data_IF_105328054465
#
_entry.id   IF_105328054465
#
_cell.length_a   1.000
_cell.length_b   1.000
_cell.length_c   1.000
_cell.angle_alpha   90.00
_cell.angle_beta   90.00
_cell.angle_gamma   90.00
#
_symmetry.space_group_name_H-M   'P 1'
#
loop_
_entity.id
_entity.type
_entity.pdbx_description
1 polymer ?
#
# COMPACT_ATOMS: atom_id res chain seq x y z
N UNK A 1 -2.11 -3.59 -2.99
CA UNK A 1 -2.09 -2.94 -1.83
C UNK A 1 -3.85 -2.13 -1.88
N UNK A 2 -4.70 -2.58 -0.69
CA UNK A 2 -5.66 -1.47 -0.26
C UNK A 2 -5.58 -1.62 0.98
N UNK A 3 -6.22 -0.24 1.75
CA UNK A 3 -6.66 -0.24 2.82
C UNK A 3 -7.97 0.26 3.02
N UNK A 4 -8.70 -0.63 3.85
CA UNK A 4 -10.33 0.23 4.33
C UNK A 4 -10.40 -0.30 5.83
N UNK A 5 -11.62 -0.12 5.94
CA UNK A 5 -11.74 0.39 7.22
C UNK A 5 -13.14 -0.88 7.42
N UNK A 6 -13.53 -1.28 6.46
CA UNK A 6 -14.42 -2.50 6.36
C UNK A 6 -13.90 -3.89 6.12
N UNK A 7 -14.26 -4.48 7.58
CA UNK A 7 -13.12 -5.81 7.33
C UNK A 7 -14.05 -7.04 6.95
N UNK A 8 -15.75 -6.30 6.10
CA UNK A 8 -16.13 -7.65 5.32
C UNK A 8 -15.54 -7.40 3.78
N UNK A 9 -15.14 -6.18 3.09
CA UNK A 9 -14.22 -5.71 2.04
C UNK A 9 -12.92 -6.21 2.19
N UNK A 10 -12.22 -6.18 3.76
CA UNK A 10 -10.81 -6.34 4.01
C UNK A 10 -10.42 -8.24 3.35
N UNK A 11 -11.94 -8.42 4.36
CA UNK A 11 -11.76 -10.40 4.12
C UNK A 11 -11.68 -11.11 2.78
N UNK A 12 -13.46 -9.96 2.05
CA UNK A 12 -13.29 -10.35 0.43
C UNK A 12 -11.77 -10.08 -0.79
N UNK A 13 -11.45 -9.32 -0.20
CA UNK A 13 -9.93 -8.61 -1.15
C UNK A 13 -8.98 -9.60 -0.76
N UNK A 14 -9.11 -10.34 0.56
CA UNK A 14 -8.16 -11.12 0.48
C UNK A 14 -7.88 -12.44 0.31
N UNK A 15 -9.77 -13.14 0.33
CA UNK A 15 -9.54 -14.21 -0.51
C UNK A 15 -9.33 -13.84 -2.16
N UNK A 16 -10.07 -13.31 -3.18
CA UNK A 16 -10.04 -12.59 -3.99
C UNK A 16 -8.13 -12.59 -4.90
N UNK A 17 -7.89 -12.28 -3.64
CA UNK A 17 -6.43 -12.10 -3.84
C UNK A 17 -5.62 -13.57 -4.52
N UNK A 18 -6.18 -15.12 -3.93
CA UNK A 18 -5.40 -15.60 -3.67
C UNK A 18 -6.46 -16.87 -4.21
N UNK A 19 -6.86 -16.48 -5.62
CA UNK A 19 -7.59 -17.64 -6.65
C UNK A 19 -9.13 -17.36 -6.31
N UNK A 20 -9.66 -16.84 -4.40
CA UNK A 20 -11.05 -17.06 -4.31
C UNK A 20 -10.83 -18.34 -3.37
N UNK A 21 -9.46 -18.96 -3.37
CA UNK A 21 -9.33 -19.94 -2.11
C UNK A 21 -9.82 -19.83 -1.07
N UNK A 22 -10.66 -20.34 -0.23
CA UNK A 22 -11.42 -20.87 1.11
C UNK A 22 -10.24 -20.53 2.53
N UNK A 23 -9.94 -19.77 3.39
CA UNK A 23 -9.40 -19.16 4.49
C UNK A 23 -8.69 -20.58 5.12
N UNK A 24 -9.88 -21.60 5.48
CA UNK A 24 -9.72 -23.08 6.22
C UNK A 24 -8.79 -23.27 5.29
N UNK A 25 -7.88 -23.18 3.75
CA UNK A 25 -6.92 -23.58 3.00
C UNK A 25 -5.82 -23.57 4.04
N UNK A 26 -5.83 -22.22 5.01
CA UNK A 26 -4.41 -22.02 5.53
C UNK A 26 -4.48 -23.69 6.49
N UNK A 27 -4.80 -23.75 7.20
CA UNK A 27 -4.61 -24.45 8.45
C UNK A 27 -4.13 -26.08 7.27
N UNK A 28 -3.62 -26.34 6.08
CA UNK A 28 -2.42 -26.98 5.47
C UNK A 28 -1.12 -27.02 6.37
N UNK A 29 -0.84 -25.74 7.18
CA UNK A 29 0.33 -25.51 7.37
C UNK A 29 0.21 -25.97 9.67
N UNK A 30 -0.69 -26.71 9.62
CA UNK A 30 -1.01 -27.50 10.60
C UNK A 30 -0.47 -28.81 11.21
N UNK A 31 -0.01 -29.63 12.50
CA UNK A 31 -0.34 -30.63 11.71
C UNK A 31 -0.92 -31.97 12.23
N UNK A 32 -2.14 -30.85 11.74
CA UNK A 32 -3.52 -31.98 11.26
C UNK A 32 -4.00 -31.30 9.94
N UNK A 33 -3.47 -30.97 9.36
CA UNK A 33 -3.86 -30.41 7.94
C UNK A 33 -4.24 -31.10 6.77
N UNK A 34 -5.64 -31.16 6.33
CA UNK A 34 -6.36 -31.80 5.13
C UNK A 34 -5.46 -30.88 4.33
N UNK A 35 -5.22 -31.59 2.87
CA UNK A 35 -5.26 -30.96 1.72
C UNK A 35 -6.42 -30.70 1.06
N UNK A 36 -7.44 -30.57 1.55
CA UNK A 36 -8.83 -30.43 1.07
C UNK A 36 -8.73 -28.70 0.61
N UNK A 37 -9.44 -28.04 -0.36
CA UNK A 37 -9.29 -26.92 -0.42
C UNK A 37 -10.45 -26.25 -1.66
N UNK A 38 -11.56 -25.56 -1.23
CA UNK A 38 -12.47 -24.79 -2.21
C UNK A 38 -12.05 -23.53 -2.54
N UNK A 39 -12.35 -22.92 -4.01
CA UNK A 39 -12.33 -22.07 -4.82
C UNK A 39 -13.91 -21.62 -4.44
N UNK A 40 -14.36 -20.53 -3.48
CA UNK A 40 -15.57 -20.65 -3.33
C UNK A 40 -16.20 -19.39 -4.11
N UNK A 41 -15.35 -18.27 -5.00
CA UNK A 41 -15.56 -17.54 -5.40
C UNK A 41 -14.10 -17.12 -7.13
N UNK A 42 -14.60 -17.29 -8.01
CA UNK A 42 -13.55 -16.69 -9.26
C UNK A 42 -12.79 -15.33 -8.76
N UNK A 43 -11.81 -15.98 -8.06
CA UNK A 43 -10.63 -15.05 -7.65
C UNK A 43 -9.70 -14.73 -8.65
N UNK A 44 -8.23 -13.80 -8.15
CA UNK A 44 -7.14 -13.22 -9.11
C UNK A 44 -6.24 -13.94 -7.84
N UNK A 45 -5.02 -13.87 -9.25
CA UNK A 45 -3.56 -13.65 -8.43
C UNK A 45 -2.51 -12.82 -8.22
N UNK A 46 -2.72 -11.98 -7.09
CA UNK A 46 -2.77 -10.73 -6.69
C UNK A 46 -1.85 -10.67 -5.24
N UNK A 47 -1.23 -11.52 -4.74
CA UNK A 47 -0.99 -11.97 -3.52
C UNK A 47 0.68 -11.03 -4.06
N UNK A 48 0.71 -10.51 -2.64
CA UNK A 48 2.72 -10.32 -2.71
C UNK A 48 3.45 -11.28 -1.77
N UNK A 49 4.68 -11.14 -3.00
CA UNK A 49 6.06 -11.82 -2.21
C UNK A 49 6.21 -11.44 -0.99
N UNK A 50 6.92 -12.23 -0.45
CA UNK A 50 7.70 -11.98 0.19
C UNK A 50 8.83 -11.24 1.03
N UNK A 51 9.45 -11.87 -0.58
CA UNK A 51 10.52 -10.52 -0.99
C UNK A 51 10.02 -9.17 -1.17
N UNK A 52 9.33 -8.77 -1.95
CA UNK A 52 8.25 -7.61 -1.80
C UNK A 52 8.23 -7.18 -0.74
N UNK A 53 7.61 -8.00 -0.01
CA UNK A 53 7.00 -7.52 1.54
C UNK A 53 8.18 -7.16 2.62
N UNK A 54 9.19 -7.78 2.43
CA UNK A 54 10.44 -7.70 3.15
C UNK A 54 11.16 -6.24 2.88
N UNK A 55 11.14 -5.93 1.65
CA UNK A 55 11.48 -5.15 1.05
C UNK A 55 10.82 -3.58 1.71
N UNK A 56 9.28 -3.56 0.99
CA UNK A 56 8.03 -2.99 1.51
C UNK A 56 8.35 -2.76 3.11
N UNK A 57 8.75 -3.60 4.19
CA UNK A 57 9.13 -3.05 5.52
C UNK A 57 10.10 -2.00 5.64
N UNK A 58 10.96 -2.10 5.15
CA UNK A 58 12.30 -1.31 5.18
C UNK A 58 11.99 -0.51 4.78
N UNK A 59 11.43 0.35 3.40
CA UNK A 59 10.97 1.43 2.64
C UNK A 59 10.06 2.07 3.87
N UNK A 60 9.06 1.58 4.22
CA UNK A 60 8.26 1.74 5.51
C UNK A 60 9.06 2.72 6.67
N UNK A 61 9.93 2.24 6.79
CA UNK A 61 10.94 2.69 7.94
C UNK A 61 11.14 3.96 7.41
N UNK A 62 11.58 4.35 6.38
CA UNK A 62 12.29 5.56 5.79
C UNK A 62 11.20 6.69 5.30
N UNK A 63 9.54 6.01 5.60
CA UNK A 63 8.83 6.54 4.65
C UNK A 63 8.63 7.82 4.93
N UNK A 64 8.26 8.62 6.08
CA UNK A 64 8.27 10.11 7.04
C UNK A 64 9.65 10.68 6.36
N UNK A 65 10.78 10.12 6.33
CA UNK A 65 12.23 10.71 5.87
C UNK A 65 12.32 10.92 4.45
N UNK A 66 11.90 10.07 3.58
CA UNK A 66 11.53 10.59 2.15
C UNK A 66 10.74 11.42 1.82
N UNK A 67 9.49 11.34 2.87
CA UNK A 67 8.14 12.27 2.49
C UNK A 67 8.65 13.90 2.58
N UNK A 68 8.92 14.05 3.51
CA UNK A 68 10.39 15.36 4.08
C UNK A 68 10.81 15.73 3.20
N UNK A 69 11.89 15.32 2.82
CA UNK A 69 12.93 15.46 1.63
C UNK A 69 12.41 15.83 0.09
N UNK A 70 11.08 15.22 0.21
CA UNK A 70 10.34 15.47 -0.80
C UNK A 70 9.84 16.81 -0.75
N UNK A 71 9.11 16.90 0.10
CA UNK A 71 8.73 18.66 0.66
C UNK A 71 9.51 19.35 0.93
N UNK A 72 10.35 19.12 1.09
CA UNK A 72 11.75 20.01 1.10
C UNK A 72 12.12 20.75 -0.34
N UNK A 73 12.00 19.77 -1.23
CA UNK A 73 12.32 20.04 -2.86
C UNK A 73 11.06 20.46 -3.49
N UNK A 74 9.88 20.28 -3.00
CA UNK A 74 8.68 21.02 -3.61
C UNK A 74 8.55 22.44 -3.23
N UNK A 75 8.91 22.26 -1.83
CA UNK A 75 8.69 23.93 -1.58
C UNK A 75 9.69 25.09 -2.14
N UNK A 76 10.95 24.42 -2.38
CA UNK A 76 12.42 24.89 -2.87
C UNK A 76 11.74 25.45 -4.49
N UNK A 77 11.23 24.50 -5.13
CA UNK A 77 10.90 24.82 -6.50
C UNK A 77 9.58 25.78 -6.73
N UNK A 78 8.78 25.37 -6.01
CA UNK A 78 7.19 26.38 -5.77
C UNK A 78 7.83 27.68 -5.35
N UNK A 79 8.55 27.84 -4.31
CA UNK A 79 9.51 29.48 -4.32
C UNK A 79 10.25 30.05 -5.70
N UNK A 80 10.90 29.54 -6.19
CA UNK A 80 11.51 29.92 -7.63
C UNK A 80 10.67 29.77 -8.53
N UNK A 81 9.56 29.48 -8.68
CA UNK A 81 8.90 28.97 -9.75
C UNK A 81 7.60 30.19 -9.74
N UNK A 82 7.45 30.14 -9.00
CA UNK A 82 5.53 30.71 -8.32
C UNK A 82 5.58 32.16 -8.75
N UNK A 83 6.77 33.07 -9.39
CA UNK A 83 6.54 34.09 -9.68
C UNK A 83 6.41 34.65 -10.90
N UNK A 84 6.73 33.12 -12.20
CA UNK A 84 6.93 33.00 -13.41
C UNK A 84 5.58 33.40 -14.30
N UNK A 85 5.77 34.23 -15.05
CA UNK A 85 4.23 34.48 -15.93
C UNK A 85 3.76 33.21 -16.72
N UNK A 86 4.63 32.36 -17.06
CA UNK A 86 4.56 31.44 -18.11
C UNK A 86 4.27 29.70 -17.04
N UNK A 87 4.70 29.94 -16.05
CA UNK A 87 4.66 28.90 -15.15
C UNK A 87 4.12 29.08 -14.09
N UNK A 88 2.75 27.61 -14.14
CA UNK A 88 1.72 27.42 -13.00
C UNK A 88 2.01 26.29 -12.15
N UNK A 89 2.47 26.77 -10.77
CA UNK A 89 2.74 26.07 -9.49
C UNK A 89 1.62 25.31 -8.82
N UNK A 90 1.85 24.03 -8.39
CA UNK A 90 0.85 23.15 -7.48
C UNK A 90 -0.17 24.21 -6.53
N UNK A 91 -0.62 23.94 -6.29
CA UNK A 91 -1.41 24.85 -5.01
C UNK A 91 -0.78 23.88 -4.26
N UNK A 92 -0.32 24.83 -3.02
CA UNK A 92 -0.09 24.38 -1.45
C UNK A 92 1.04 23.12 -1.04
N UNK A 93 1.82 23.01 -2.36
CA UNK A 93 3.42 22.38 -2.37
C UNK A 93 4.16 22.50 -0.85
N UNK A 94 4.02 23.54 -0.64
CA UNK A 94 4.75 24.07 0.76
C UNK A 94 4.35 24.10 1.87
N UNK A 95 3.05 23.54 2.23
CA UNK A 95 1.74 23.28 3.06
C UNK A 95 1.45 21.88 3.58
N UNK A 96 2.20 20.70 2.84
CA UNK A 96 1.33 19.17 2.68
C UNK A 96 2.64 19.23 3.94
N UNK A 97 1.39 19.39 5.34
CA UNK A 97 2.17 18.49 6.79
C UNK A 97 2.28 17.24 6.54
N UNK A 98 3.74 16.87 6.95
CA UNK A 98 3.78 15.52 7.01
C UNK A 98 3.45 15.70 8.50
N UNK A 99 1.97 15.85 9.04
CA UNK A 99 1.92 15.37 10.36
C UNK A 99 2.46 13.87 10.76
N UNK A 100 3.10 13.43 11.67
CA UNK A 100 2.69 11.74 11.63
C UNK A 100 1.68 11.66 12.93
N UNK A 101 1.15 10.21 12.88
CA UNK A 101 0.02 9.97 13.98
C UNK A 101 0.81 10.12 15.20
#
# INVERSE_FOLDING_TARGET
MLTTDDARVADRVRLMSLHGISRDAWKRYTATGNWHYEVVEAGYKYNLTDIASALGRVQLGRASTLLGRRGAIACRYHEALSGLPAVQVPPGSCRCRSTPP
#
